data_IF_259581208450
#
_entry.id   IF_259581208450
#
_cell.length_a   1.000
_cell.length_b   1.000
_cell.length_c   1.000
_cell.angle_alpha   90.00
_cell.angle_beta   90.00
_cell.angle_gamma   90.00
#
_symmetry.space_group_name_H-M   'P 1'
#
loop_
_entity.id
_entity.type
_entity.pdbx_description
1 polymer ?
#
# COMPACT_ATOMS: atom_id res chain seq x y z
N UNK A 1 3.78 -7.03 0.16
CA UNK A 1 4.61 -7.59 -0.74
C UNK A 1 5.23 -6.93 -2.29
N UNK A 2 6.36 -7.72 -2.77
CA UNK A 2 6.96 -7.33 -4.08
C UNK A 2 6.54 -8.18 -5.31
N UNK A 3 6.45 -7.53 -6.22
CA UNK A 3 6.04 -7.84 -7.38
C UNK A 3 7.20 -7.75 -8.81
N UNK A 4 7.47 -8.76 -9.80
CA UNK A 4 8.25 -8.54 -10.33
C UNK A 4 7.86 -7.45 -11.80
N UNK A 5 8.65 -6.61 -12.08
CA UNK A 5 7.97 -5.54 -13.73
C UNK A 5 8.28 -6.74 -14.87
N UNK A 6 7.33 -6.28 -15.85
CA UNK A 6 8.13 -6.21 -17.31
C UNK A 6 9.69 -5.39 -17.19
N UNK A 7 10.46 -5.78 -18.07
CA UNK A 7 11.65 -5.18 -18.19
C UNK A 7 11.75 -5.06 -19.92
N UNK A 8 12.68 -3.64 -20.79
CA UNK A 8 12.84 -4.19 -22.00
C UNK A 8 13.47 -5.09 -22.18
N UNK A 9 14.38 -6.18 -21.69
CA UNK A 9 14.33 -7.43 -21.80
C UNK A 9 13.58 -8.70 -21.64
N UNK A 10 12.80 -8.89 -21.02
CA UNK A 10 11.90 -9.73 -21.06
C UNK A 10 10.33 -9.51 -21.51
N UNK A 11 10.14 -8.21 -22.53
CA UNK A 11 9.64 -7.96 -23.28
C UNK A 11 9.82 -8.65 -24.71
N UNK A 12 11.18 -8.05 -25.26
CA UNK A 12 12.16 -8.88 -25.91
C UNK A 12 12.24 -10.00 -26.39
N UNK A 13 11.82 -10.90 -25.00
CA UNK A 13 11.70 -12.20 -25.14
C UNK A 13 10.44 -12.81 -25.41
N UNK A 14 9.43 -12.32 -24.58
CA UNK A 14 7.82 -12.41 -25.26
C UNK A 14 8.05 -12.36 -26.22
N UNK A 15 8.02 -11.20 -27.46
CA UNK A 15 7.58 -10.79 -28.08
C UNK A 15 8.39 -12.01 -29.27
N UNK A 16 9.97 -12.63 -29.09
CA UNK A 16 10.21 -13.21 -29.98
C UNK A 16 9.77 -15.03 -29.83
N UNK A 17 8.99 -15.28 -28.66
CA UNK A 17 8.32 -16.73 -28.21
C UNK A 17 7.30 -15.90 -28.57
N UNK A 18 6.63 -15.34 -29.33
CA UNK A 18 5.36 -15.01 -29.62
C UNK A 18 4.48 -15.14 -28.58
N UNK A 19 4.43 -14.74 -27.20
CA UNK A 19 4.20 -14.41 -25.84
C UNK A 19 3.14 -13.46 -25.65
N UNK A 20 2.43 -13.90 -25.39
CA UNK A 20 0.88 -12.89 -25.27
C UNK A 20 1.57 -11.81 -24.17
N UNK A 21 1.47 -10.53 -24.28
CA UNK A 21 1.34 -9.81 -22.73
C UNK A 21 0.61 -8.24 -22.65
N UNK A 22 0.18 -8.55 -21.43
CA UNK A 22 -0.80 -7.33 -20.75
C UNK A 22 -0.20 -6.03 -21.25
N UNK A 23 1.16 -5.39 -21.77
CA UNK A 23 1.04 -4.32 -22.03
C UNK A 23 2.84 -4.49 -22.22
N UNK A 24 3.07 -3.86 -23.56
CA UNK A 24 4.75 -3.49 -24.01
C UNK A 24 5.01 -2.22 -22.93
N UNK A 25 4.45 -1.66 -22.16
CA UNK A 25 5.35 -0.78 -21.40
C UNK A 25 5.78 -1.15 -20.16
N UNK A 26 7.08 -0.81 -19.41
CA UNK A 26 7.92 -1.15 -18.54
C UNK A 26 7.13 -0.41 -17.55
N UNK A 27 6.85 1.07 -17.73
CA UNK A 27 5.94 1.49 -16.46
C UNK A 27 4.53 0.82 -16.39
N UNK A 28 3.62 1.31 -17.32
CA UNK A 28 2.52 0.24 -17.02
C UNK A 28 2.25 -1.01 -16.53
N UNK A 29 3.40 -2.05 -16.86
CA UNK A 29 3.08 -3.08 -16.37
C UNK A 29 3.38 -2.97 -14.38
N UNK A 30 3.54 -1.72 -13.80
CA UNK A 30 3.07 -1.62 -12.61
C UNK A 30 1.90 -1.83 -11.56
N UNK A 31 0.93 -1.63 -12.47
CA UNK A 31 -0.62 -1.54 -12.45
C UNK A 31 -0.71 -3.04 -11.98
N UNK A 32 -0.72 -3.64 -13.29
CA UNK A 32 -0.27 -5.32 -13.51
C UNK A 32 -0.09 -6.25 -11.95
N UNK A 33 1.43 -5.54 -12.19
CA UNK A 33 2.39 -6.21 -11.02
C UNK A 33 1.68 -6.33 -9.48
N UNK A 34 1.38 -4.80 -9.24
CA UNK A 34 0.54 -4.69 -7.68
C UNK A 34 -0.50 -4.92 -7.83
N UNK A 35 -1.40 -4.94 -8.83
CA UNK A 35 -2.73 -5.71 -8.81
C UNK A 35 -2.37 -7.54 -8.68
N UNK A 36 -2.06 -8.26 -9.58
CA UNK A 36 -1.52 -9.22 -8.98
C UNK A 36 -1.26 -9.98 -8.07
N UNK A 37 -0.21 -9.40 -7.06
CA UNK A 37 0.41 -9.34 -6.09
C UNK A 37 -0.31 -9.47 -4.93
N UNK A 38 -1.52 -8.10 -4.98
CA UNK A 38 -2.66 -8.17 -4.06
C UNK A 38 -3.84 -8.45 -4.01
N UNK A 39 -4.27 -9.03 -5.44
CA UNK A 39 -5.36 -10.21 -5.99
C UNK A 39 -4.87 -11.79 -5.14
N UNK A 40 -3.34 -12.02 -5.42
CA UNK A 40 -3.03 -13.20 -4.70
C UNK A 40 -2.86 -13.11 -3.09
N UNK A 41 -2.55 -12.18 -2.38
CA UNK A 41 -2.46 -12.13 -1.17
C UNK A 41 -3.86 -12.28 -0.92
N UNK A 42 -5.24 -11.46 -1.27
CA UNK A 42 -6.44 -11.49 -0.87
C UNK A 42 -6.89 -13.28 -1.58
N UNK A 43 -6.76 -13.57 -2.30
CA UNK A 43 -7.17 -15.05 -2.33
C UNK A 43 -6.28 -16.03 -1.28
N UNK A 44 -5.52 -16.18 -0.94
CA UNK A 44 -4.32 -16.55 0.09
C UNK A 44 -5.10 -16.12 1.27
N UNK A 45 -5.78 -15.13 1.98
CA UNK A 45 -6.46 -15.05 3.08
C UNK A 45 -7.90 -15.23 3.06
N UNK A 46 -8.73 -15.83 1.67
CA UNK A 46 -10.17 -15.59 1.34
C UNK A 46 -11.17 -14.94 1.36
N UNK A 47 -10.17 -13.69 1.63
CA UNK A 47 -11.18 -12.33 0.95
C UNK A 47 -11.65 -12.11 -0.68
N UNK A 48 -11.08 -12.82 -1.46
CA UNK A 48 -11.58 -13.13 -2.73
C UNK A 48 -12.13 -14.81 -3.21
N UNK A 49 -12.44 -15.26 -3.94
CA UNK A 49 -13.06 -16.42 -4.45
C UNK A 49 -12.00 -16.47 -6.00
N UNK A 50 -11.25 -17.52 -5.68
CA UNK A 50 -10.62 -17.97 -6.93
C UNK A 50 -11.53 -17.85 -8.37
N UNK A 51 -12.56 -18.57 -8.48
CA UNK A 51 -13.41 -18.05 -9.58
C UNK A 51 -14.28 -16.63 -9.70
N UNK A 52 -13.83 -15.51 -8.99
CA UNK A 52 -13.87 -14.35 -9.57
C UNK A 52 -12.69 -13.76 -10.17
N UNK A 53 -11.61 -14.58 -10.02
CA UNK A 53 -10.02 -14.29 -10.59
C UNK A 53 -10.03 -14.52 -12.11
N UNK A 54 -9.92 -13.34 -13.17
CA UNK A 54 -10.06 -13.97 -14.54
C UNK A 54 -8.76 -12.68 -15.38
N UNK A 55 -7.94 -12.63 -15.90
CA UNK A 55 -7.29 -11.99 -16.39
C UNK A 55 -7.49 -10.63 -16.81
N UNK A 56 -8.55 -10.25 -16.42
CA UNK A 56 -8.75 -8.58 -17.20
C UNK A 56 -9.48 -8.21 -15.67
N UNK A 57 -9.75 -8.57 -14.92
CA UNK A 57 -9.92 -8.23 -13.32
C UNK A 57 -9.23 -7.02 -13.11
N UNK A 58 -7.91 -7.18 -13.14
CA UNK A 58 -6.56 -5.94 -12.81
C UNK A 58 -7.12 -4.41 -13.05
N UNK A 59 -6.75 -3.41 -12.38
CA UNK A 59 -7.52 -2.02 -12.49
C UNK A 59 -8.61 -2.05 -13.30
N UNK A 60 -9.84 -3.16 -13.24
CA UNK A 60 -11.22 -2.84 -13.65
C UNK A 60 -11.84 -3.59 -12.52
N UNK A 61 -12.18 -4.80 -11.61
CA UNK A 61 -12.99 -4.68 -10.73
C UNK A 61 -12.55 -4.80 -9.48
N UNK A 62 -12.24 -3.61 -8.81
CA UNK A 62 -12.10 -2.67 -7.86
C UNK A 62 -12.87 -3.17 -6.13
N UNK A 63 -13.65 -3.90 -6.90
CA UNK A 63 -14.51 -4.64 -5.72
C UNK A 63 -13.80 -5.80 -5.20
N UNK A 64 -12.76 -6.45 -5.69
CA UNK A 64 -11.96 -7.00 -5.61
C UNK A 64 -10.69 -7.04 -4.61
N UNK A 65 -10.37 -6.83 -3.82
CA UNK A 65 -8.67 -6.42 -3.36
C UNK A 65 -8.76 -6.96 -1.85
N UNK A 66 -7.34 -6.85 -1.21
CA UNK A 66 -6.95 -7.34 0.07
C UNK A 66 -7.02 -5.67 1.36
N UNK A 67 -7.58 -5.97 2.04
CA UNK A 67 -7.54 -4.94 3.61
C UNK A 67 -6.61 -4.86 3.61
N UNK A 68 -5.15 -6.21 3.79
CA UNK A 68 -4.09 -5.88 4.01
C UNK A 68 -2.71 -6.33 3.52
N UNK A 69 -2.87 -6.18 2.17
CA UNK A 69 -1.94 -5.81 1.50
C UNK A 69 -1.38 -4.87 1.29
N UNK A 70 0.32 -4.60 1.20
CA UNK A 70 0.87 -3.87 0.79
C UNK A 70 1.80 -4.10 -0.64
N UNK A 71 1.38 -4.21 -1.69
CA UNK A 71 2.19 -4.32 -2.47
C UNK A 71 3.28 -3.35 -3.38
N UNK A 72 4.10 -3.31 -3.56
CA UNK A 72 4.67 -3.01 -4.90
C UNK A 72 5.33 -3.52 -6.39
N UNK A 73 6.24 -2.69 -7.35
CA UNK A 73 6.89 -3.59 -8.12
C UNK A 73 8.15 -3.41 -8.36
N UNK A 74 9.29 -3.75 -8.79
CA UNK A 74 10.41 -3.66 -9.13
C UNK A 74 11.09 -4.47 -10.53
N UNK A 75 11.78 -4.05 -11.29
CA UNK A 75 12.50 -4.49 -12.43
C UNK A 75 13.53 -5.08 -12.17
N UNK A 76 13.93 -5.19 -10.61
CA UNK A 76 14.85 -6.43 -10.23
C UNK A 76 14.44 -7.60 -9.87
N UNK A 77 13.36 -7.80 -9.79
CA UNK A 77 12.60 -9.31 -9.49
C UNK A 77 12.77 -10.11 -10.68
N UNK A 78 13.00 -11.39 -10.03
CA UNK A 78 12.41 -12.61 -10.75
C UNK A 78 11.32 -13.08 -10.78
N UNK A 79 11.37 -12.81 -9.25
CA UNK A 79 10.13 -13.81 -8.80
C UNK A 79 9.04 -12.53 -7.53
N UNK A 80 8.13 -13.37 -7.36
CA UNK A 80 7.86 -12.71 -6.04
C UNK A 80 8.17 -12.62 -4.86
N UNK A 81 8.27 -11.49 -4.38
CA UNK A 81 9.14 -11.31 -2.76
C UNK A 81 7.64 -11.36 -1.61
N UNK A 82 7.57 -11.93 -1.30
CA UNK A 82 6.47 -11.88 0.33
C UNK A 82 7.43 -12.02 1.89
N UNK A 83 6.88 -10.76 2.51
CA UNK A 83 7.21 -10.43 3.67
C UNK A 83 6.00 -10.93 4.58
N UNK A 84 5.62 -11.55 5.26
CA UNK A 84 4.28 -11.37 6.42
C UNK A 84 5.03 -11.65 7.98
N UNK A 85 3.81 -10.41 8.07
CA UNK A 85 4.26 -9.45 9.38
C UNK A 85 3.02 -10.01 10.70
N UNK A 86 3.03 -10.40 11.61
CA UNK A 86 2.21 -10.92 12.50
C UNK A 86 2.16 -11.05 14.21
N UNK A 87 1.67 -10.84 14.40
CA UNK A 87 1.87 -10.86 16.27
C UNK A 87 1.35 -12.56 16.45
N UNK A 88 2.25 -12.69 17.64
CA UNK A 88 1.89 -14.66 17.96
C UNK A 88 1.81 -14.63 19.39
N UNK A 89 1.14 -14.97 19.91
CA UNK A 89 1.28 -15.52 21.49
C UNK A 89 2.48 -16.07 22.20
N UNK A 90 3.39 -16.67 21.33
CA UNK A 90 4.82 -17.59 21.53
C UNK A 90 5.83 -16.36 21.12
N UNK A 91 5.28 -15.26 20.68
CA UNK A 91 6.75 -14.20 20.47
C UNK A 91 7.31 -13.59 21.77
N UNK A 92 8.80 -13.98 21.83
CA UNK A 92 9.65 -13.56 22.65
C UNK A 92 9.47 -12.11 22.48
N UNK A 93 9.69 -11.46 21.09
CA UNK A 93 9.52 -9.88 21.08
C UNK A 93 9.26 -8.72 21.45
N UNK A 94 9.21 -7.86 22.34
CA UNK A 94 8.43 -6.76 22.93
C UNK A 94 7.83 -5.80 21.97
N UNK A 95 8.28 -6.36 19.94
CA UNK A 95 7.53 -5.31 18.97
C UNK A 95 6.06 -6.40 18.98
N UNK A 96 5.08 -5.16 18.31
CA UNK A 96 3.81 -5.61 17.43
C UNK A 96 3.78 -4.67 16.50
N UNK A 97 2.72 -5.29 15.70
CA UNK A 97 2.14 -5.07 14.35
C UNK A 97 0.96 -4.37 14.74
N UNK A 98 0.61 -3.25 14.44
CA UNK A 98 -0.90 -3.20 14.31
C UNK A 98 -0.67 -2.55 12.69
N UNK A 99 -2.65 -3.10 12.06
CA UNK A 99 -2.23 -2.86 11.00
C UNK A 99 -4.00 -1.44 11.36
N UNK A 100 -4.63 -0.66 9.89
CA UNK A 100 -5.84 0.31 9.29
C UNK A 100 -5.97 0.06 8.19
N UNK A 101 -6.90 1.37 7.68
CA UNK A 101 -7.25 1.38 6.10
C UNK A 101 -7.31 2.92 6.37
N UNK A 102 -6.58 3.63 5.87
CA UNK A 102 -6.71 4.74 5.64
C UNK A 102 -7.93 4.87 4.77
N UNK A 103 -8.70 5.85 4.94
CA UNK A 103 -9.85 6.00 3.72
C UNK A 103 -9.40 6.92 3.09
N UNK A 104 -8.79 8.10 3.10
CA UNK A 104 -8.46 8.90 2.08
C UNK A 104 -6.94 9.50 2.66
N UNK A 105 -6.51 10.64 1.61
CA UNK A 105 -4.90 10.88 1.96
C UNK A 105 -5.10 11.76 3.42
N UNK A 106 -5.64 12.42 3.80
CA UNK A 106 -6.23 13.25 5.47
C UNK A 106 -6.79 12.53 6.59
N UNK A 107 -6.58 10.89 6.63
CA UNK A 107 -7.01 10.30 7.62
C UNK A 107 -6.03 10.03 8.43
N UNK A 108 -6.13 10.76 9.68
CA UNK A 108 -5.52 11.01 11.04
C UNK A 108 -6.55 9.92 11.25
N UNK A 109 -7.41 9.29 11.66
CA UNK A 109 -8.07 8.18 12.52
C UNK A 109 -7.60 6.93 12.62
N UNK A 110 -7.50 6.77 11.10
CA UNK A 110 -6.89 5.29 10.50
C UNK A 110 -5.58 5.41 10.79
N UNK A 111 -4.60 6.67 10.84
CA UNK A 111 -2.96 6.67 11.25
C UNK A 111 -3.17 5.88 12.87
N UNK A 112 -4.10 6.45 13.84
CA UNK A 112 -3.88 6.48 15.28
C UNK A 112 -4.90 5.31 15.51
N UNK A 113 -5.35 4.75 14.58
CA UNK A 113 -6.05 3.48 14.68
C UNK A 113 -4.55 2.05 14.36
N UNK A 114 -4.06 2.31 13.23
CA UNK A 114 -3.04 1.39 12.96
C UNK A 114 -2.14 1.32 14.51
N UNK A 115 -1.34 2.45 15.26
CA UNK A 115 -0.87 2.63 16.56
C UNK A 115 -0.90 1.72 17.60
N UNK A 116 -2.37 2.13 17.83
CA UNK A 116 -3.30 1.47 19.12
C UNK A 116 -3.42 0.24 18.90
N UNK A 117 -3.91 -0.44 17.30
CA UNK A 117 -3.59 -1.75 16.93
C UNK A 117 -2.62 -2.66 17.29
N UNK A 118 -1.54 -1.47 17.39
CA UNK A 118 -0.20 -1.99 17.82
C UNK A 118 0.08 -2.39 19.15
N UNK A 119 -0.60 -1.58 20.08
CA UNK A 119 -0.83 -1.88 21.42
C UNK A 119 0.04 -0.12 22.02
N UNK A 120 -0.06 0.70 21.26
CA UNK A 120 0.05 2.01 22.49
C UNK A 120 -0.84 2.49 22.14
N UNK A 121 -1.30 2.88 23.62
CA UNK A 121 -2.67 3.72 24.00
C UNK A 121 -1.99 5.34 23.94
N UNK A 122 -2.89 6.62 22.83
CA UNK A 122 -2.22 8.13 22.79
C UNK A 122 -3.95 8.23 22.45
N UNK A 123 -3.78 9.77 22.88
CA UNK A 123 -4.62 10.58 22.07
C UNK A 123 -4.17 11.59 21.34
N UNK A 124 -4.84 12.23 20.26
CA UNK A 124 -4.42 13.37 19.58
C UNK A 124 -3.10 13.00 18.83
N UNK A 125 -1.65 13.99 19.16
CA UNK A 125 -0.35 13.26 18.78
C UNK A 125 0.24 12.69 19.72
N UNK A 126 1.76 11.71 19.22
CA UNK A 126 2.20 11.05 20.32
C UNK A 126 2.86 11.93 21.03
N UNK A 127 3.25 11.44 22.44
CA UNK A 127 4.32 12.49 23.31
C UNK A 127 5.55 11.75 22.53
N UNK A 128 6.99 12.37 23.29
CA UNK A 128 8.35 11.80 22.73
C UNK A 128 8.36 10.68 23.20
N UNK A 129 7.89 10.78 24.33
CA UNK A 129 8.39 9.06 25.27
C UNK A 129 7.34 8.05 23.86
N UNK A 130 5.95 8.04 23.82
CA UNK A 130 5.65 6.83 22.72
C UNK A 130 5.98 7.24 21.34
N UNK A 131 6.39 8.47 20.74
CA UNK A 131 6.65 8.63 20.09
C UNK A 131 8.39 8.09 19.61
N UNK A 132 9.36 7.46 20.56
CA UNK A 132 10.74 6.58 20.81
C UNK A 132 9.85 5.26 20.83
N UNK A 133 8.86 4.77 20.53
CA UNK A 133 8.58 3.38 20.74
C UNK A 133 7.70 2.86 19.43
N UNK A 134 7.38 4.02 18.42
CA UNK A 134 6.98 3.66 17.05
C UNK A 134 8.46 3.08 15.98
N UNK A 135 8.94 1.81 15.99
CA UNK A 135 9.68 2.06 15.51
C UNK A 135 9.71 1.74 13.90
N UNK A 136 8.64 1.54 13.29
CA UNK A 136 7.89 1.94 12.05
C UNK A 136 6.59 2.06 11.38
N UNK A 137 6.25 2.96 10.59
CA UNK A 137 5.20 3.16 9.59
C UNK A 137 5.33 2.75 8.12
N UNK A 138 4.18 1.61 7.85
CA UNK A 138 4.45 1.31 6.59
C UNK A 138 3.29 2.06 5.98
N UNK A 139 3.14 2.93 4.48
CA UNK A 139 1.68 3.33 4.62
C UNK A 139 1.74 3.60 2.92
N UNK A 140 0.22 3.25 2.23
CA UNK A 140 0.32 3.68 0.92
C UNK A 140 -0.94 5.00 0.93
N UNK A 141 -0.58 5.38 -0.37
CA UNK A 141 -1.29 6.95 -0.56
C UNK A 141 -2.18 6.48 -1.72
N UNK A 142 -3.43 6.90 -2.17
CA UNK A 142 -3.32 7.07 -3.84
C UNK A 142 -4.47 8.28 -3.77
N UNK A 143 -3.87 8.65 -5.16
CA UNK A 143 -4.39 10.11 -5.30
C UNK A 143 -5.99 10.09 -6.08
N UNK A 144 -6.93 10.66 -5.62
CA UNK A 144 -8.37 10.48 -5.43
C UNK A 144 -8.54 12.01 -6.31
N UNK A 145 -9.68 12.35 -7.24
CA UNK A 145 -10.34 13.33 -7.60
C UNK A 145 -10.84 14.19 -6.50
N UNK A 146 -11.29 13.89 -5.48
CA UNK A 146 -12.03 14.12 -4.75
C UNK A 146 -11.56 13.81 -3.23
N UNK A 147 -11.58 14.00 -1.93
CA UNK A 147 -11.27 13.91 -0.74
C UNK A 147 -12.50 14.58 0.39
N UNK A 148 -13.41 13.58 0.72
CA UNK A 148 -14.70 13.66 1.19
C UNK A 148 -16.04 14.56 0.56
N UNK A 149 -15.84 14.61 -0.54
CA UNK A 149 -16.89 15.36 -1.41
C UNK A 149 -16.57 16.71 -1.85
N UNK A 150 -15.09 16.75 -1.49
CA UNK A 150 -14.61 18.39 -2.22
C UNK A 150 -13.38 17.38 -2.67
N UNK A 151 -13.46 19.30 -3.72
CA UNK A 151 -12.04 18.54 -5.01
C UNK A 151 -10.47 18.80 -4.24
N UNK A 152 -10.06 17.82 -4.84
CA UNK A 152 -8.31 17.32 -4.62
C UNK A 152 -7.62 17.83 -5.55
N UNK A 153 -7.19 19.34 -5.17
CA UNK A 153 -6.46 20.71 -6.06
C UNK A 153 -5.00 19.09 -6.86
N UNK A 154 -4.53 18.78 -5.78
CA UNK A 154 -3.36 17.84 -5.99
C UNK A 154 -3.66 16.93 -7.26
N UNK A 155 -4.55 16.87 -7.90
CA UNK A 155 -4.83 16.53 -9.50
C UNK A 155 -5.02 17.46 -10.53
N UNK A 156 -4.75 18.68 -9.90
CA UNK A 156 -4.90 19.57 -11.19
C UNK A 156 -4.13 20.17 -11.53
N UNK A 157 -2.92 20.35 -10.63
CA UNK A 157 -1.56 21.15 -10.50
C UNK A 157 -0.70 20.05 -11.85
N UNK A 158 -0.47 20.76 -13.10
CA UNK A 158 0.00 20.16 -14.62
C UNK A 158 1.65 20.17 -13.76
N UNK A 159 2.07 20.96 -13.20
CA UNK A 159 4.05 20.81 -13.17
C UNK A 159 3.88 19.89 -11.84
N UNK A 160 3.01 19.31 -11.09
CA UNK A 160 3.47 18.12 -9.80
C UNK A 160 2.68 16.96 -9.84
N UNK A 161 3.10 15.88 -9.98
CA UNK A 161 3.23 14.44 -10.10
C UNK A 161 1.92 13.89 -8.88
N UNK A 162 0.56 13.88 -9.01
CA UNK A 162 -0.38 13.74 -8.03
C UNK A 162 0.02 12.38 -7.18
N UNK A 163 0.72 11.59 -7.62
CA UNK A 163 1.09 10.09 -6.74
C UNK A 163 1.94 10.46 -5.83
N UNK A 164 3.23 11.19 -6.42
CA UNK A 164 4.13 12.29 -5.49
C UNK A 164 3.64 13.14 -4.19
N UNK A 165 2.33 13.66 -4.73
CA UNK A 165 1.65 14.87 -4.22
C UNK A 165 0.55 14.25 -2.87
N UNK A 166 0.28 12.92 -3.22
CA UNK A 166 -0.73 12.20 -2.10
C UNK A 166 0.24 11.55 -1.35
N UNK A 167 1.58 10.44 -1.71
CA UNK A 167 2.47 10.67 -1.01
C UNK A 167 3.01 11.40 -0.09
N UNK A 168 3.21 12.83 -0.38
CA UNK A 168 3.39 14.01 0.89
C UNK A 168 2.59 14.43 1.78
N UNK A 169 0.99 14.37 1.55
CA UNK A 169 -0.13 14.50 1.93
C UNK A 169 0.03 13.54 3.33
N UNK A 170 0.19 12.29 2.99
CA UNK A 170 -0.23 10.97 3.71
C UNK A 170 1.21 11.28 4.61
N UNK A 171 1.90 11.28 4.13
CA UNK A 171 3.32 10.96 5.22
C UNK A 171 2.94 12.61 6.27
N UNK A 172 2.40 13.88 5.62
CA UNK A 172 2.84 14.76 6.02
C UNK A 172 1.59 14.51 7.74
N UNK A 173 0.32 13.87 7.11
CA UNK A 173 -0.66 13.38 8.19
C UNK A 173 0.21 12.73 9.27
N UNK A 174 0.51 11.61 8.54
CA UNK A 174 1.28 10.26 9.53
C UNK A 174 2.95 11.10 10.52
N UNK A 175 3.55 12.19 10.08
CA UNK A 175 4.35 13.13 10.94
C UNK A 175 3.81 13.84 11.63
N UNK A 176 2.67 14.70 11.39
CA UNK A 176 2.07 15.37 12.63
C UNK A 176 1.35 14.20 14.02
N UNK A 177 1.40 13.24 13.45
CA UNK A 177 0.88 12.51 14.90
C UNK A 177 1.89 12.07 15.33
N UNK A 178 2.78 11.81 14.93
CA UNK A 178 4.19 10.53 15.17
C UNK A 178 5.18 11.65 15.67
N UNK A 179 5.32 12.74 15.09
CA UNK A 179 6.77 13.43 15.00
C UNK A 179 7.79 13.32 14.35
N UNK A 180 7.61 11.76 13.53
CA UNK A 180 8.97 11.62 13.06
C UNK A 180 8.20 11.62 11.37
N UNK A 181 9.59 12.83 10.71
CA UNK A 181 9.40 12.48 9.05
C UNK A 181 9.99 11.87 8.31
N UNK A 182 10.20 10.66 9.03
CA UNK A 182 11.14 9.23 8.52
C UNK A 182 10.23 8.22 8.15
N UNK A 183 9.22 8.45 7.38
CA UNK A 183 7.82 7.69 7.67
C UNK A 183 8.65 7.08 5.67
N UNK A 184 7.99 5.82 5.64
CA UNK A 184 7.70 5.29 4.45
C UNK A 184 6.40 5.02 3.84
N UNK A 185 5.71 5.97 3.10
CA UNK A 185 4.99 6.15 1.97
C UNK A 185 5.24 5.91 0.22
N UNK A 186 4.42 5.21 0.16
CA UNK A 186 4.67 4.39 -1.55
C UNK A 186 2.53 4.54 -2.23
N UNK A 187 3.20 4.57 -3.55
CA UNK A 187 1.97 4.99 -4.01
C UNK A 187 1.49 3.98 -4.69
N UNK A 188 0.38 4.08 -5.29
CA UNK A 188 -0.54 2.74 -6.36
C UNK A 188 -0.90 1.75 -5.02
N UNK A 189 -2.33 1.50 -5.21
CA UNK A 189 -3.27 1.01 -4.30
C UNK A 189 -4.01 0.74 -4.99
N UNK A 190 -3.72 -0.36 -6.25
CA UNK A 190 -4.14 -1.44 -7.01
C UNK A 190 -4.83 -2.38 -6.53
N UNK A 191 -6.10 -2.92 -6.08
CA UNK A 191 -6.37 -3.90 -5.48
C UNK A 191 -6.08 -4.34 -3.79
N UNK A 192 -5.21 -2.93 -3.25
CA UNK A 192 -4.85 -2.48 -1.88
C UNK A 192 -5.81 -1.99 -1.49
N UNK A 193 -6.95 -2.03 -0.53
CA UNK A 193 -7.64 -1.79 0.06
C UNK A 193 -9.00 -1.23 -1.22
N UNK A 194 -10.15 -0.95 -0.50
CA UNK A 194 -11.49 -0.21 -1.58
C UNK A 194 -11.06 0.70 -1.79
N UNK A 195 -11.45 1.79 -3.25
CA UNK A 195 -10.95 2.36 -3.72
C UNK A 195 -10.58 3.75 -3.02
N UNK A 196 -9.75 4.60 -3.32
CA UNK A 196 -9.73 6.32 -2.44
C UNK A 196 -9.67 5.57 -1.21
N UNK A 197 -9.24 4.13 -0.71
CA UNK A 197 -8.44 4.08 0.57
C UNK A 197 -7.47 3.20 0.36
N UNK A 198 -6.11 3.44 1.30
CA UNK A 198 -5.26 2.73 1.41
C UNK A 198 -4.66 2.37 2.90
N UNK A 199 -4.13 1.02 2.60
CA UNK A 199 -3.39 -0.18 3.80
C UNK A 199 -2.26 1.41 4.73
N UNK A 200 -2.26 0.77 6.18
CA UNK A 200 -0.84 1.33 6.70
C UNK A 200 -1.23 0.51 7.80
N UNK A 201 0.49 0.37 8.04
CA UNK A 201 0.98 -0.81 9.35
C UNK A 201 1.70 -0.11 10.26
N UNK A 202 1.67 -0.01 11.52
CA UNK A 202 3.11 0.18 12.27
C UNK A 202 3.56 -0.85 13.74
N UNK A 203 4.31 -0.80 13.50
CA UNK A 203 5.34 -1.30 14.15
C UNK A 203 5.71 -0.59 15.57
N UNK A 204 5.70 -1.20 16.77
CA UNK A 204 5.35 -0.49 17.97
C UNK A 204 6.47 -1.42 19.17
N UNK A 205 7.04 -0.73 20.03
CA UNK A 205 7.82 -1.44 21.07
C UNK A 205 6.83 -1.47 22.14
N UNK A 206 6.32 -2.38 22.70
CA UNK A 206 5.42 -2.72 24.22
C UNK A 206 5.92 -2.57 25.36
#
# INVERSE_FOLDING_TARGET
>A
MKGPLLTPASIADADRRGAKLVTHDPNGSKVYARGATALGVALGLGEVKESSLTEDVIGRRFDLFSSVASTSAGGELRNCEVLLFGNSPAAVSDYRIGHAVLKDAIDGAGVRAAIRNAGLAFEGALSDDDARRVVSIFSKAEATPTIRGRRNTMLSDADINYERHARAAVGAVIASITGDPAIFVSGGTEHQCAPGAAPIAAIVRV
#
